data_IF_784148389975
#
_entry.id   IF_784148389975
#
_cell.length_a   1.000
_cell.length_b   1.000
_cell.length_c   1.000
_cell.angle_alpha   90.00
_cell.angle_beta   90.00
_cell.angle_gamma   90.00
#
_symmetry.space_group_name_H-M   'P 1'
#
loop_
_entity.id
_entity.type
_entity.pdbx_description
1 polymer ?
#
# COMPACT_ATOMS: atom_id res chain seq x y z
N UNK A 1 34.13 -3.86 -8.35
CA UNK A 1 33.25 -3.81 -8.02
C UNK A 1 32.21 -3.84 -8.02
N UNK A 2 31.91 -4.45 -7.93
CA UNK A 2 30.84 -4.29 -7.66
C UNK A 2 29.78 -4.26 -7.75
N UNK A 3 29.38 -4.00 -7.38
CA UNK A 3 28.03 -3.32 -7.13
C UNK A 3 26.48 -3.62 -7.63
N UNK A 4 27.32 -4.01 -8.45
CA UNK A 4 25.68 -4.12 -9.73
C UNK A 4 24.37 -5.30 -9.31
N UNK A 5 25.00 -5.97 -8.05
CA UNK A 5 23.71 -6.80 -7.31
C UNK A 5 22.46 -5.86 -7.04
N UNK A 6 22.66 -5.28 -6.92
CA UNK A 6 21.75 -4.10 -6.32
C UNK A 6 20.34 -3.38 -7.16
N UNK A 7 20.95 -3.82 -8.51
CA UNK A 7 20.04 -3.43 -9.81
C UNK A 7 19.32 -5.15 -10.37
N UNK A 8 19.13 -5.66 -9.84
CA UNK A 8 18.24 -7.11 -10.27
C UNK A 8 16.62 -7.21 -9.97
N UNK A 9 15.97 -7.97 -10.59
CA UNK A 9 14.01 -7.65 -10.41
C UNK A 9 14.34 -7.56 -8.93
N UNK A 10 14.78 -8.61 -8.33
CA UNK A 10 14.93 -8.60 -6.45
C UNK A 10 14.98 -7.25 -5.86
N UNK A 11 15.75 -6.36 -6.02
CA UNK A 11 16.03 -5.19 -6.03
C UNK A 11 15.32 -4.16 -6.29
N UNK A 12 15.01 -4.63 -7.45
CA UNK A 12 13.82 -3.33 -7.80
C UNK A 12 12.62 -3.84 -7.06
N UNK A 13 12.23 -4.86 -6.84
CA UNK A 13 10.69 -5.76 -6.04
C UNK A 13 10.87 -4.66 -4.45
N UNK A 14 12.14 -4.96 -3.98
CA UNK A 14 12.52 -4.43 -2.65
C UNK A 14 12.03 -3.07 -2.58
N UNK A 15 12.47 -2.50 -3.85
CA UNK A 15 12.22 -0.99 -3.84
C UNK A 15 10.23 -0.75 -3.98
N UNK A 16 9.85 -1.13 -5.17
CA UNK A 16 8.49 -1.13 -4.98
C UNK A 16 8.24 -1.25 -3.74
N UNK A 17 8.58 -2.95 -2.91
CA UNK A 17 8.02 -2.52 -1.78
C UNK A 17 8.36 -1.53 -0.82
N UNK A 18 9.20 -1.14 -0.72
CA UNK A 18 9.29 0.51 0.22
C UNK A 18 8.37 1.27 0.19
N UNK A 19 8.42 2.02 -1.21
CA UNK A 19 7.65 2.78 -2.10
C UNK A 19 5.91 2.46 -1.72
N UNK A 20 5.51 1.43 -1.27
CA UNK A 20 4.10 1.31 -1.84
C UNK A 20 3.90 1.02 0.09
N UNK A 21 5.03 0.78 1.06
CA UNK A 21 4.82 1.07 1.99
C UNK A 21 4.58 2.68 2.47
N UNK A 22 5.87 3.30 1.95
CA UNK A 22 5.54 4.75 2.25
C UNK A 22 4.25 5.30 1.95
N UNK A 23 3.65 5.00 0.73
CA UNK A 23 2.52 5.76 0.28
C UNK A 23 0.98 5.09 1.02
N UNK A 24 1.08 3.72 1.65
CA UNK A 24 0.34 3.62 2.54
C UNK A 24 0.38 4.00 3.87
N UNK A 25 1.29 4.21 3.93
CA UNK A 25 1.41 4.94 5.50
C UNK A 25 0.77 6.14 5.15
N UNK A 26 0.92 6.80 4.08
CA UNK A 26 0.36 8.36 3.79
C UNK A 26 -1.33 8.15 3.56
N UNK A 27 -1.56 6.97 3.33
CA UNK A 27 -3.25 6.85 2.76
C UNK A 27 -3.78 6.52 4.53
N UNK A 28 -2.94 5.79 5.18
CA UNK A 28 -3.37 5.44 6.44
C UNK A 28 -3.58 6.89 6.97
N UNK A 29 -2.44 7.80 7.13
CA UNK A 29 -2.76 8.73 8.00
C UNK A 29 -3.90 9.88 7.16
N UNK A 30 -4.03 10.14 6.19
CA UNK A 30 -5.35 10.94 5.50
C UNK A 30 -7.26 9.61 5.98
N UNK A 31 -7.03 8.41 6.37
CA UNK A 31 -8.03 7.91 6.58
C UNK A 31 -8.47 8.49 8.08
N UNK A 32 -7.48 8.26 8.66
CA UNK A 32 -7.51 8.90 10.27
C UNK A 32 -7.73 10.33 10.17
N UNK A 33 -7.58 11.17 9.57
CA UNK A 33 -7.90 12.60 9.63
C UNK A 33 -9.16 12.46 8.88
N UNK A 34 -9.56 11.93 8.04
CA UNK A 34 -10.78 11.51 7.49
C UNK A 34 -11.76 11.51 8.37
N UNK A 35 -11.54 10.35 9.42
CA UNK A 35 -12.38 9.77 10.49
C UNK A 35 -12.87 11.51 11.24
N UNK A 36 -11.48 11.91 11.47
CA UNK A 36 -11.61 13.14 12.43
C UNK A 36 -12.62 14.03 11.79
N UNK A 37 -12.34 14.85 10.66
CA UNK A 37 -13.52 15.69 9.89
C UNK A 37 -14.69 15.10 9.81
N UNK A 38 -15.03 13.34 9.76
CA UNK A 38 -16.30 13.46 9.67
C UNK A 38 -16.94 13.85 11.07
N UNK A 39 -16.36 13.09 12.79
CA UNK A 39 -16.51 13.05 13.43
C UNK A 39 -16.87 14.64 13.83
N UNK A 40 -16.57 15.47 13.51
CA UNK A 40 -16.24 17.01 13.04
C UNK A 40 -17.67 17.69 12.50
N UNK A 41 -17.78 16.74 11.43
CA UNK A 41 -19.21 17.28 10.28
C UNK A 41 -18.37 18.45 9.58
N UNK A 42 -16.88 18.08 9.42
CA UNK A 42 -16.46 19.31 8.72
C UNK A 42 -16.40 18.84 6.90
N UNK A 43 -17.59 19.20 6.30
CA UNK A 43 -17.83 18.92 4.66
C UNK A 43 -16.11 19.42 4.33
N UNK A 44 -15.90 20.83 4.28
CA UNK A 44 -14.43 20.89 3.61
C UNK A 44 -13.53 20.13 3.54
N UNK A 45 -13.22 19.79 4.67
CA UNK A 45 -12.08 18.47 4.78
C UNK A 45 -12.05 17.63 4.50
N UNK A 46 -13.85 17.15 4.77
CA UNK A 46 -13.68 15.79 3.60
C UNK A 46 -13.40 15.74 2.32
N UNK A 47 -13.76 16.35 1.53
CA UNK A 47 -13.64 16.87 0.57
C UNK A 47 -12.59 16.76 -0.20
N UNK A 48 -11.83 17.38 1.04
CA UNK A 48 -10.49 17.84 0.54
C UNK A 48 -9.50 16.53 0.53
N UNK A 49 -9.82 16.00 0.98
CA UNK A 49 -9.34 14.39 2.04
C UNK A 49 -9.58 13.72 1.04
N UNK A 50 -10.76 13.74 0.52
CA UNK A 50 -10.89 12.60 -0.41
C UNK A 50 -10.21 12.93 -1.69
N UNK A 51 -10.11 14.15 -1.99
CA UNK A 51 -8.96 14.53 -3.20
C UNK A 51 -7.99 13.73 -2.87
N UNK A 52 -7.34 14.10 -2.08
CA UNK A 52 -5.97 13.53 -2.01
C UNK A 52 -6.05 12.14 -1.64
N UNK A 53 -7.18 11.36 -1.30
CA UNK A 53 -6.81 10.12 -1.15
C UNK A 53 -6.91 9.55 -2.55
N UNK A 54 -7.65 10.20 -3.42
CA UNK A 54 -8.03 9.63 -4.98
C UNK A 54 -6.70 9.79 -5.43
N UNK A 55 -5.53 10.92 -5.08
CA UNK A 55 -4.47 10.86 -5.44
C UNK A 55 -3.55 9.89 -5.77
N UNK A 56 -3.73 9.48 -4.05
CA UNK A 56 -2.78 8.59 -3.62
C UNK A 56 -3.15 7.13 -4.47
N UNK A 57 -4.65 6.95 -4.94
CA UNK A 57 -4.91 5.99 -5.12
C UNK A 57 -4.93 5.73 -6.54
N UNK A 58 -4.49 6.36 -7.93
CA UNK A 58 -3.76 6.95 -8.75
C UNK A 58 -1.77 6.11 -8.66
N UNK A 59 -1.57 6.87 -7.30
CA UNK A 59 0.39 6.51 -7.45
C UNK A 59 -0.16 5.02 -6.97
N UNK A 60 -0.96 4.55 -5.73
CA UNK A 60 -0.41 3.30 -5.90
C UNK A 60 -1.28 2.00 -6.79
N UNK A 61 -1.73 2.25 -7.59
CA UNK A 61 -2.32 1.52 -9.07
C UNK A 61 -1.10 1.84 -9.82
N UNK A 62 0.03 2.54 -9.96
CA UNK A 62 1.03 2.35 -10.74
C UNK A 62 2.15 2.08 -10.05
N UNK A 63 2.18 1.82 -8.75
CA UNK A 63 3.09 0.93 -8.09
C UNK A 63 2.77 -0.56 -7.94
N UNK A 64 1.16 -0.96 -7.92
CA UNK A 64 0.98 -2.25 -7.62
C UNK A 64 1.59 -2.62 -9.44
N UNK A 65 1.20 -1.80 -10.29
CA UNK A 65 1.83 -2.62 -11.41
C UNK A 65 3.45 -3.12 -11.77
N UNK A 66 4.31 -1.86 -10.81
CA UNK A 66 5.57 -1.95 -10.91
C UNK A 66 5.92 -3.34 -10.49
N UNK A 67 4.81 -3.58 -9.32
CA UNK A 67 4.94 -4.75 -8.13
C UNK A 67 4.92 -5.63 -9.29
N UNK A 68 4.04 -6.51 -9.56
CA UNK A 68 3.70 -7.43 -10.37
C UNK A 68 4.38 -7.91 -11.76
N UNK A 69 5.27 -6.56 -12.34
CA UNK A 69 5.85 -6.55 -13.34
C UNK A 69 7.37 -6.89 -12.59
N UNK A 70 7.79 -6.74 -11.16
CA UNK A 70 8.93 -7.35 -10.71
C UNK A 70 9.11 -8.66 -10.60
N UNK A 71 7.58 -9.27 -9.38
CA UNK A 71 7.35 -10.48 -9.18
C UNK A 71 7.30 -11.51 -10.98
N UNK A 72 6.82 -11.38 -11.65
CA UNK A 72 7.06 -11.83 -13.15
C UNK A 72 8.33 -12.05 -13.73
N UNK A 73 9.32 -11.10 -13.14
CA UNK A 73 10.61 -11.29 -13.89
C UNK A 73 11.33 -12.39 -12.77
N UNK A 74 10.47 -12.48 -11.54
CA UNK A 74 11.20 -13.32 -10.54
C UNK A 74 10.75 -14.27 -11.00
N UNK A 75 9.42 -14.74 -10.69
CA UNK A 75 8.70 -16.49 -10.68
C UNK A 75 8.09 -16.79 -11.87
N UNK A 76 8.40 -15.92 -13.11
CA UNK A 76 7.48 -15.76 -14.59
C UNK A 76 6.02 -15.66 -14.16
N UNK A 77 5.27 -15.19 -13.33
CA UNK A 77 4.16 -15.18 -12.86
C UNK A 77 3.93 -13.81 -12.06
N UNK A 78 3.14 -12.95 -12.32
CA UNK A 78 2.43 -11.72 -11.39
C UNK A 78 1.43 -11.87 -10.67
N UNK A 79 1.33 -13.09 -10.27
CA UNK A 79 0.76 -13.74 -9.01
C UNK A 79 1.19 -14.32 -8.32
N UNK A 80 2.50 -14.84 -8.59
CA UNK A 80 3.11 -15.85 -7.84
C UNK A 80 2.97 -15.27 -6.06
N UNK A 81 2.62 -16.38 -4.96
CA UNK A 81 2.93 -15.69 -3.64
C UNK A 81 3.97 -15.86 -2.81
N UNK A 82 4.11 -14.73 -2.26
CA UNK A 82 5.19 -14.44 -1.36
C UNK A 82 6.43 -15.80 -1.06
N UNK A 83 5.71 -16.71 -0.64
CA UNK A 83 6.87 -17.80 -0.68
C UNK A 83 7.38 -18.38 -1.89
N UNK A 84 6.80 -18.28 -3.13
CA UNK A 84 7.21 -18.45 -4.22
C UNK A 84 8.23 -17.16 -4.65
N UNK A 85 7.97 -16.28 -4.31
CA UNK A 85 8.66 -15.26 -4.65
C UNK A 85 10.22 -14.88 -3.72
N UNK A 86 10.06 -15.58 -2.36
CA UNK A 86 11.28 -15.68 -1.42
C UNK A 86 12.23 -16.93 -1.88
N UNK A 87 11.70 -18.26 -2.57
CA UNK A 87 12.50 -19.15 -2.91
C UNK A 87 13.08 -18.85 -4.28
N UNK A 88 12.67 -17.54 -4.93
CA UNK A 88 13.17 -17.72 -6.29
C UNK A 88 14.38 -15.91 -6.38
N UNK A 89 13.74 -15.34 -5.27
CA UNK A 89 14.76 -13.80 -4.85
C UNK A 89 16.35 -14.54 -4.61
N UNK A 90 17.01 -13.73 -4.93
CA UNK A 90 18.55 -13.78 -4.31
C UNK A 90 19.09 -13.90 -3.05
N UNK A 91 19.90 -14.68 -3.09
CA UNK A 91 19.90 -14.91 -0.99
C UNK A 91 20.39 -13.61 -0.14
N UNK A 92 21.00 -12.52 -0.94
CA UNK A 92 21.08 -11.25 -1.05
C UNK A 92 19.69 -10.61 -0.19
N UNK A 93 19.37 -10.51 -0.91
CA UNK A 93 17.98 -9.99 -1.08
C UNK A 93 16.97 -10.18 -0.39
N UNK A 94 16.68 -12.29 0.19
CA UNK A 94 16.02 -12.33 0.60
C UNK A 94 15.05 -11.83 1.85
N UNK A 95 16.04 -11.45 2.50
CA UNK A 95 15.31 -11.03 3.84
C UNK A 95 15.33 -9.59 4.03
N UNK A 96 15.70 -8.92 3.49
CA UNK A 96 14.85 -7.57 2.69
C UNK A 96 13.26 -7.07 2.73
N UNK A 97 13.29 -8.39 1.35
CA UNK A 97 11.91 -8.67 0.78
C UNK A 97 10.92 -9.17 1.53
N UNK A 98 11.47 -9.98 2.03
CA UNK A 98 10.24 -10.74 3.09
C UNK A 98 10.47 -9.75 4.33
N UNK A 99 11.10 -8.61 4.79
CA UNK A 99 10.55 -7.88 6.16
C UNK A 99 9.78 -6.59 5.46
N UNK A 100 9.70 -5.99 4.38
CA UNK A 100 9.41 -5.16 3.50
C UNK A 100 7.81 -5.91 3.53
N UNK A 101 7.80 -7.18 2.94
CA UNK A 101 6.48 -7.73 2.36
C UNK A 101 5.90 -8.12 3.87
N UNK A 102 6.08 -8.06 4.90
CA UNK A 102 5.58 -8.35 6.33
C UNK A 102 5.25 -6.82 6.96
N UNK A 103 5.77 -5.60 6.51
CA UNK A 103 5.66 -4.41 6.79
C UNK A 103 4.89 -3.68 5.90
N UNK A 104 4.60 -4.25 5.03
CA UNK A 104 3.18 -3.71 3.97
C UNK A 104 1.93 -4.43 4.23
N UNK A 105 2.12 -5.71 4.38
CA UNK A 105 0.94 -6.56 5.08
C UNK A 105 0.49 -6.07 6.14
N UNK A 106 1.12 -5.55 7.04
CA UNK A 106 0.57 -4.87 8.24
C UNK A 106 0.22 -3.43 8.06
N UNK A 107 0.40 -2.93 7.29
CA UNK A 107 0.31 -1.16 7.25
C UNK A 107 -1.33 -1.75 5.95
N UNK A 108 -0.97 -2.41 5.40
CA UNK A 108 -2.26 -3.19 4.64
C UNK A 108 -3.42 -3.02 5.55
N UNK A 109 -3.41 -3.90 6.16
CA UNK A 109 -4.36 -4.53 7.42
C UNK A 109 -4.64 -3.10 8.27
N UNK A 110 -3.78 -2.39 8.59
CA UNK A 110 -4.52 -1.28 9.43
C UNK A 110 -5.22 -0.42 8.67
N UNK A 111 -4.69 0.40 7.33
CA UNK A 111 -6.19 0.97 6.47
C UNK A 111 -7.00 0.04 5.70
N UNK A 112 -7.05 -1.13 5.87
CA UNK A 112 -8.16 -1.79 6.02
C UNK A 112 -8.99 -1.60 7.32
N UNK A 113 -9.04 -1.61 8.12
CA UNK A 113 -9.50 -1.51 9.49
C UNK A 113 -9.97 -0.25 9.86
N UNK A 114 -9.19 0.85 9.21
CA UNK A 114 -9.72 2.20 9.38
C UNK A 114 -10.50 2.58 8.18
N UNK A 115 -10.19 1.94 7.01
CA UNK A 115 -11.00 2.41 6.17
C UNK A 115 -12.75 1.47 6.46
N UNK A 116 -12.98 0.73 7.25
CA UNK A 116 -14.10 0.42 7.45
C UNK A 116 -14.90 0.92 8.60
N UNK A 117 -13.98 1.64 9.63
CA UNK A 117 -14.40 2.86 10.50
C UNK A 117 -15.25 3.87 9.65
N UNK A 118 -14.57 4.62 9.12
CA UNK A 118 -14.99 5.52 7.80
C UNK A 118 -16.19 5.17 7.21
N UNK A 119 -16.10 4.02 6.52
CA UNK A 119 -17.55 3.00 5.71
C UNK A 119 -18.60 3.51 6.98
N UNK A 120 -18.22 2.78 7.73
CA UNK A 120 -19.55 2.82 9.31
C UNK A 120 -19.96 4.11 9.39
N UNK A 121 -19.68 4.63 9.82
CA UNK A 121 -19.61 6.56 10.43
C UNK A 121 -20.28 7.02 9.02
N UNK A 122 -19.68 6.79 7.80
CA UNK A 122 -20.20 7.41 6.76
C UNK A 122 -21.89 7.33 6.72
N UNK A 123 -21.99 5.69 6.68
CA UNK A 123 -23.44 5.22 6.43
C UNK A 123 -24.61 5.71 7.50
N UNK A 124 -23.83 5.83 8.93
CA UNK A 124 -24.96 5.99 9.89
C UNK A 124 -25.21 7.97 9.59
N UNK A 125 -24.12 8.25 9.58
CA UNK A 125 -24.88 10.11 9.08
C UNK A 125 -25.76 9.88 7.98
N UNK A 126 -25.33 9.15 6.52
CA UNK A 126 -26.56 9.12 5.71
C UNK A 126 -27.76 8.47 6.46
N UNK A 127 -27.98 7.42 7.18
CA UNK A 127 -28.84 6.93 7.76
C UNK A 127 -29.70 7.79 8.69
N UNK A 128 -28.92 9.13 8.99
CA UNK A 128 -29.54 9.95 9.76
C UNK A 128 -30.35 11.09 8.60
N UNK A 129 -29.86 11.04 7.45
CA UNK A 129 -30.34 11.91 6.79
C UNK A 129 -32.00 11.77 5.99
N UNK A 130 -31.96 10.31 6.32
CA UNK A 130 -33.35 10.08 5.90
C UNK A 130 -33.98 10.20 6.76
#
# INVERSE_FOLDING_TARGET
MTIQASSGPSSALEAVLADLITVHHELLQLVREHRVAISRNDAAAIQELLSRQGMLGVRIAALEKARGEAIRAITGSARAGITEVLSKVEAGDRAGVAAKAEQLRSVLMEVQRQNGIVRAATQSLLGHID
#
